data_IF_273676754135
#
_entry.id   IF_273676754135
#
_cell.length_a   1.000
_cell.length_b   1.000
_cell.length_c   1.000
_cell.angle_alpha   90.00
_cell.angle_beta   90.00
_cell.angle_gamma   90.00
#
_symmetry.space_group_name_H-M   'P 1'
#
loop_
_entity.id
_entity.type
_entity.pdbx_description
1 polymer ?
#
# COMPACT_ATOMS: atom_id res chain seq x y z
N UNK A 1 -39.02 2.48 -31.50
CA UNK A 1 -38.28 2.15 -31.99
C UNK A 1 -36.96 2.24 -30.67
N UNK A 2 -37.17 1.65 -29.75
CA UNK A 2 -36.18 2.20 -28.19
C UNK A 2 -35.48 1.48 -28.21
N UNK A 3 -33.91 2.25 -28.48
CA UNK A 3 -32.71 2.18 -27.90
C UNK A 3 -32.51 1.61 -26.65
N UNK A 4 -31.90 0.51 -26.34
CA UNK A 4 -31.66 -0.16 -25.26
C UNK A 4 -30.30 0.27 -25.01
N UNK A 5 -30.54 1.10 -24.06
CA UNK A 5 -28.72 1.65 -23.93
C UNK A 5 -27.75 0.23 -23.52
N UNK A 6 -26.80 0.00 -23.71
CA UNK A 6 -26.45 -1.22 -23.11
C UNK A 6 -25.26 -0.39 -22.59
N UNK A 7 -25.53 -0.73 -21.37
CA UNK A 7 -24.19 -0.28 -20.50
C UNK A 7 -22.74 -0.93 -20.88
N UNK A 8 -21.99 -0.02 -20.73
CA UNK A 8 -20.40 -0.64 -21.27
C UNK A 8 -20.02 -1.96 -20.01
N UNK A 9 -19.64 -2.61 -20.45
CA UNK A 9 -19.19 -3.91 -19.66
C UNK A 9 -17.90 -2.77 -19.10
N UNK A 10 -18.12 -4.26 -17.48
CA UNK A 10 -17.74 -4.07 -16.22
C UNK A 10 -15.85 -3.49 -16.15
N UNK A 11 -15.65 -3.63 -17.79
CA UNK A 11 -13.82 -3.56 -17.98
C UNK A 11 -13.44 -1.94 -18.25
N UNK A 12 -14.73 -0.74 -18.65
CA UNK A 12 -14.66 0.40 -19.12
C UNK A 12 -14.47 0.98 -18.32
N UNK A 13 -15.05 0.40 -16.66
CA UNK A 13 -15.31 1.31 -15.60
C UNK A 13 -14.06 1.66 -14.95
N UNK A 14 -13.10 0.49 -14.91
CA UNK A 14 -11.62 0.64 -14.14
C UNK A 14 -10.76 2.07 -14.65
N UNK A 15 -10.77 2.28 -15.57
CA UNK A 15 -10.32 3.16 -15.90
C UNK A 15 -10.91 5.12 -16.06
N UNK A 16 -11.88 4.79 -15.42
CA UNK A 16 -12.82 6.33 -14.82
C UNK A 16 -12.59 6.22 -13.55
N UNK A 17 -12.69 5.50 -12.88
CA UNK A 17 -13.04 5.61 -10.90
C UNK A 17 -11.51 6.59 -10.55
N UNK A 18 -12.02 7.33 -9.44
CA UNK A 18 -11.06 8.11 -9.33
C UNK A 18 -10.47 6.77 -7.83
N UNK A 19 -9.80 6.06 -7.94
CA UNK A 19 -9.31 5.07 -7.59
C UNK A 19 -8.06 5.12 -7.40
N UNK A 20 -6.80 5.49 -6.48
CA UNK A 20 -5.16 4.70 -6.26
C UNK A 20 -4.44 3.52 -5.95
N UNK A 21 -5.53 3.09 -5.48
CA UNK A 21 -5.06 1.48 -5.26
C UNK A 21 -6.05 0.65 -4.88
N UNK A 22 -5.71 -0.74 -4.94
CA UNK A 22 -6.09 -1.66 -4.97
C UNK A 22 -5.74 -2.50 -3.32
N UNK A 23 -7.00 -3.08 -2.74
CA UNK A 23 -6.77 -3.48 -1.69
C UNK A 23 -7.12 -5.04 -1.74
N UNK A 24 -6.01 -5.80 -1.35
CA UNK A 24 -6.46 -8.09 -1.23
C UNK A 24 -6.61 -7.66 0.13
N UNK A 25 -7.68 -8.73 -0.11
CA UNK A 25 -8.25 -9.07 1.32
C UNK A 25 -7.34 -10.37 1.94
N UNK A 26 -7.73 -10.14 3.18
CA UNK A 26 -7.33 -10.78 4.08
C UNK A 26 -7.08 -12.23 3.74
N UNK A 27 -8.53 -12.90 3.15
CA UNK A 27 -8.58 -14.62 2.75
C UNK A 27 -7.12 -14.84 1.93
N UNK A 28 -6.87 -14.11 1.03
CA UNK A 28 -5.79 -14.48 -0.09
C UNK A 28 -4.74 -14.53 0.44
N UNK A 29 -4.61 -12.92 1.35
CA UNK A 29 -3.20 -13.00 2.04
C UNK A 29 -2.18 -13.91 2.92
N UNK A 30 -3.56 -14.46 3.73
CA UNK A 30 -3.48 -15.37 4.52
C UNK A 30 -2.94 -16.82 3.89
N UNK A 31 -3.87 -17.31 2.78
CA UNK A 31 -3.94 -18.61 2.59
C UNK A 31 -2.52 -18.57 1.75
N UNK A 32 -2.35 -17.42 0.64
CA UNK A 32 -1.03 -17.67 -0.06
C UNK A 32 -0.07 -17.66 0.68
N UNK A 33 0.01 -18.19 1.73
CA UNK A 33 1.59 -18.65 2.23
C UNK A 33 1.29 -20.23 2.64
N UNK A 34 0.52 -20.97 2.09
CA UNK A 34 0.31 -22.38 2.04
C UNK A 34 -0.38 -23.15 0.89
N UNK A 35 -0.87 -21.91 0.06
CA UNK A 35 -1.97 -22.27 -1.09
C UNK A 35 -1.49 -21.43 -2.32
N UNK A 36 -0.82 -21.95 -3.52
CA UNK A 36 -0.07 -21.63 -4.40
C UNK A 36 -1.43 -20.87 -5.18
N UNK A 37 -2.17 -21.09 -5.44
CA UNK A 37 -3.26 -20.66 -6.52
C UNK A 37 -4.00 -19.43 -5.60
N UNK A 38 -3.84 -19.15 -4.39
CA UNK A 38 -3.90 -18.11 -3.83
C UNK A 38 -2.82 -16.92 -4.24
N UNK A 39 -1.64 -17.66 -3.79
CA UNK A 39 -0.14 -16.60 -4.24
C UNK A 39 -0.24 -16.13 -5.59
N UNK A 40 -1.16 -16.98 -6.78
CA UNK A 40 -0.75 -16.83 -7.82
C UNK A 40 -1.90 -15.14 -7.99
N UNK A 41 -3.48 -15.78 -7.43
CA UNK A 41 -4.01 -14.43 -7.62
C UNK A 41 -3.74 -13.23 -6.64
N UNK A 42 -2.89 -13.13 -5.83
CA UNK A 42 -1.96 -12.30 -4.87
C UNK A 42 -0.65 -11.62 -5.86
N UNK A 43 -0.07 -12.38 -6.72
CA UNK A 43 0.96 -11.92 -7.37
C UNK A 43 -0.11 -11.46 -9.03
N UNK A 44 -0.93 -12.02 -9.24
CA UNK A 44 -1.57 -11.09 -10.45
C UNK A 44 -1.91 -9.90 -10.12
N UNK A 45 -2.71 -9.76 -8.52
CA UNK A 45 -3.09 -8.69 -8.44
C UNK A 45 -2.45 -7.28 -8.50
N UNK A 46 -0.96 -7.68 -8.04
CA UNK A 46 -0.01 -6.95 -7.31
C UNK A 46 0.20 -6.49 -9.49
N UNK A 47 0.81 -7.69 -10.10
CA UNK A 47 1.35 -7.09 -11.42
C UNK A 47 -0.23 -5.97 -11.90
N UNK A 48 -1.30 -6.44 -11.69
CA UNK A 48 -2.37 -5.88 -12.64
C UNK A 48 -2.33 -3.87 -11.67
N UNK A 49 -2.30 -3.76 -11.02
CA UNK A 49 -1.90 -2.76 -9.98
C UNK A 49 -0.69 -1.71 -10.25
N UNK A 50 0.51 -2.54 -10.60
CA UNK A 50 1.27 -2.00 -11.27
C UNK A 50 1.34 -1.42 -12.93
N UNK A 51 0.76 -2.38 -13.44
CA UNK A 51 0.41 -2.15 -14.78
C UNK A 51 -0.69 -1.01 -15.66
N UNK A 52 -1.38 -0.38 -13.72
CA UNK A 52 -2.26 0.50 -14.34
C UNK A 52 -1.71 1.86 -12.68
N UNK A 53 -0.88 1.65 -12.62
CA UNK A 53 -0.10 2.94 -12.18
C UNK A 53 -0.65 3.09 -10.77
N UNK A 54 -1.49 2.09 -10.22
CA UNK A 54 -2.12 2.32 -9.02
C UNK A 54 -1.10 1.36 -7.40
N UNK A 55 -1.23 1.53 -6.37
CA UNK A 55 -1.25 1.45 -4.89
C UNK A 55 -1.54 -0.20 -5.10
N UNK A 56 -0.62 -1.00 -4.63
CA UNK A 56 -1.43 -2.12 -3.77
C UNK A 56 -0.77 -2.38 -2.03
N UNK A 57 -1.84 -2.38 -1.54
CA UNK A 57 -2.43 -2.91 -0.15
C UNK A 57 -2.64 -4.24 0.00
N UNK A 58 -1.65 -5.11 0.64
CA UNK A 58 -1.81 -6.18 1.36
C UNK A 58 -2.75 -6.20 2.99
N UNK A 59 -4.31 -6.65 2.76
CA UNK A 59 -5.00 -6.63 4.48
C UNK A 59 -4.52 -7.82 5.26
N UNK A 60 -4.77 -7.31 6.50
CA UNK A 60 -4.72 -7.71 7.93
C UNK A 60 -3.78 -9.06 7.71
N UNK A 61 -2.10 -8.17 7.49
CA UNK A 61 -1.35 -9.34 7.53
C UNK A 61 -0.42 -9.67 8.94
N UNK A 62 -0.70 -10.74 9.12
CA UNK A 62 -0.70 -11.24 11.31
C UNK A 62 0.68 -12.01 11.48
N UNK A 63 1.13 -12.36 9.72
CA UNK A 63 2.79 -13.18 10.57
C UNK A 63 3.81 -12.44 9.78
N UNK A 64 4.98 -12.64 10.30
CA UNK A 64 6.21 -11.92 9.09
C UNK A 64 6.14 -12.91 8.60
N UNK A 65 6.32 -14.20 8.37
CA UNK A 65 6.48 -15.18 7.09
C UNK A 65 5.30 -14.53 5.76
N UNK A 66 4.30 -14.29 6.29
CA UNK A 66 3.56 -13.77 5.09
C UNK A 66 4.00 -12.44 4.69
N UNK A 67 3.97 -11.13 5.16
CA UNK A 67 5.03 -10.19 5.00
C UNK A 67 6.10 -10.37 4.26
N UNK A 68 7.01 -11.01 4.48
CA UNK A 68 8.38 -11.89 3.59
C UNK A 68 7.98 -12.04 2.12
N UNK A 69 6.95 -12.77 2.43
CA UNK A 69 6.09 -13.51 0.68
C UNK A 69 5.57 -12.45 -0.07
N UNK A 70 4.85 -11.36 0.94
CA UNK A 70 4.34 -10.05 0.24
C UNK A 70 5.63 -9.81 -0.64
N UNK A 71 6.36 -9.04 0.37
CA UNK A 71 7.70 -8.73 -0.31
C UNK A 71 8.21 -8.94 -1.26
N UNK A 72 8.13 -10.61 -0.95
CA UNK A 72 9.30 -11.31 -2.40
C UNK A 72 8.22 -11.12 -3.68
N UNK A 73 6.77 -11.01 -3.42
CA UNK A 73 5.57 -10.65 -4.92
C UNK A 73 6.05 -9.37 -5.13
N UNK A 74 6.80 -8.50 -4.32
CA UNK A 74 6.77 -7.39 -5.00
C UNK A 74 5.42 -6.18 -4.19
N UNK A 75 4.94 -6.54 -3.37
CA UNK A 75 3.85 -5.87 -2.67
C UNK A 75 5.11 -5.18 -1.88
N UNK A 76 4.55 -3.61 -2.06
CA UNK A 76 5.31 -3.03 -1.19
C UNK A 76 4.89 -1.99 0.04
N UNK A 77 3.31 -2.41 -0.17
CA UNK A 77 2.26 -1.86 0.81
C UNK A 77 1.59 -2.78 1.88
N UNK A 78 1.18 -3.06 2.74
CA UNK A 78 0.51 -3.85 3.81
C UNK A 78 0.04 -2.96 5.02
N UNK A 79 -1.18 -3.62 5.43
CA UNK A 79 -1.55 -3.17 6.45
C UNK A 79 -2.26 -4.85 7.12
N UNK A 80 -1.68 -4.35 8.85
CA UNK A 80 -1.93 -6.03 9.61
C UNK A 80 -1.17 -5.47 10.96
N UNK A 81 -1.96 -6.63 11.33
CA UNK A 81 -1.44 -6.83 13.29
C UNK A 81 0.05 -6.77 13.77
N UNK A 82 0.42 -7.29 12.74
CA UNK A 82 2.07 -7.60 12.36
C UNK A 82 2.87 -6.27 12.17
N UNK A 83 2.29 -5.36 12.00
CA UNK A 83 2.76 -4.37 11.54
C UNK A 83 2.76 -3.20 13.11
N UNK A 84 1.30 -3.11 13.30
CA UNK A 84 0.75 -2.21 14.27
C UNK A 84 -0.88 -2.96 14.57
N UNK A 85 -1.03 -3.48 16.22
CA UNK A 85 -2.30 -3.25 16.89
C UNK A 85 -3.02 -1.54 16.37
N UNK A 86 -4.36 -2.09 16.59
CA UNK A 86 -5.19 -1.32 16.11
C UNK A 86 -4.78 0.08 17.70
N UNK A 87 -4.78 1.20 17.36
CA UNK A 87 -4.43 2.04 18.45
C UNK A 87 -5.63 3.10 18.87
N UNK A 88 -5.94 2.97 20.34
CA UNK A 88 -6.83 3.76 20.52
C UNK A 88 -6.94 4.99 19.85
N UNK A 89 -8.17 5.40 19.89
CA UNK A 89 -8.58 6.92 19.57
C UNK A 89 -8.09 7.92 19.94
N UNK A 90 -7.23 8.65 19.28
CA UNK A 90 -6.66 9.89 19.54
C UNK A 90 -5.24 9.61 20.20
N UNK A 91 -4.57 7.95 19.86
CA UNK A 91 -2.92 7.84 20.02
C UNK A 91 -2.46 8.73 18.44
N UNK A 92 -1.98 9.67 18.10
CA UNK A 92 -0.89 10.38 17.05
C UNK A 92 -0.23 9.81 16.25
N UNK A 93 -0.14 9.73 15.30
CA UNK A 93 0.56 9.55 14.23
C UNK A 93 2.17 8.82 14.37
N UNK A 94 2.60 9.40 16.04
CA UNK A 94 4.20 9.32 15.96
C UNK A 94 4.64 7.98 16.20
N UNK A 95 3.50 6.73 16.95
CA UNK A 95 4.55 5.75 17.12
C UNK A 95 4.04 4.76 16.08
N UNK A 96 3.23 5.16 15.29
CA UNK A 96 2.87 3.93 13.83
C UNK A 96 3.61 4.38 13.10
N UNK A 97 4.72 5.89 12.61
CA UNK A 97 5.58 6.37 12.07
C UNK A 97 6.87 5.93 12.38
N UNK A 98 7.12 5.95 13.61
CA UNK A 98 8.55 5.22 14.05
C UNK A 98 8.38 3.86 13.52
N UNK A 99 7.55 2.96 13.61
CA UNK A 99 7.36 1.41 13.46
C UNK A 99 7.52 1.29 12.45
N UNK A 100 6.31 2.02 11.34
CA UNK A 100 6.50 2.08 9.51
C UNK A 100 7.86 2.24 9.15
N UNK A 101 8.67 3.72 9.75
CA UNK A 101 10.19 3.94 9.20
C UNK A 101 11.14 3.24 9.70
N UNK A 102 11.26 2.26 10.58
CA UNK A 102 12.13 1.06 10.69
C UNK A 102 12.21 -0.03 10.10
N UNK A 103 10.82 -0.52 9.40
CA UNK A 103 10.59 -1.72 8.36
C UNK A 103 11.06 -0.96 7.41
N UNK A 104 10.45 0.35 7.01
CA UNK A 104 10.99 0.74 5.18
C UNK A 104 12.67 0.74 5.24
N UNK A 105 13.57 1.03 6.69
CA UNK A 105 14.93 1.29 6.09
C UNK A 105 15.28 -0.30 6.20
N UNK A 106 14.71 -1.56 7.05
CA UNK A 106 14.79 -2.51 6.52
C UNK A 106 14.94 -3.21 5.47
N UNK A 107 13.66 -2.78 4.36
CA UNK A 107 13.27 -4.04 3.60
C UNK A 107 13.16 -2.64 2.02
N UNK A 108 13.76 -1.23 1.82
CA UNK A 108 12.53 -0.85 0.77
C UNK A 108 14.16 -0.80 -0.15
N UNK A 109 13.86 -0.86 -1.73
CA UNK A 109 14.73 -0.60 -2.59
C UNK A 109 14.83 0.32 -2.92
N UNK A 110 16.20 0.87 -3.69
CA UNK A 110 16.50 2.13 -3.41
C UNK A 110 15.35 3.81 -4.37
N UNK A 111 14.27 2.81 -5.14
CA UNK A 111 13.65 3.78 -5.83
C UNK A 111 12.37 4.19 -4.62
N UNK A 112 12.33 3.58 -3.54
CA UNK A 112 11.67 4.05 -2.16
C UNK A 112 12.00 5.31 -1.64
N UNK A 113 13.24 5.29 -1.71
CA UNK A 113 13.64 6.38 -0.79
C UNK A 113 13.27 7.74 -1.22
N UNK A 114 12.42 8.06 -1.11
CA UNK A 114 12.11 10.13 -0.93
C UNK A 114 13.20 10.83 -0.94
N UNK A 115 14.06 11.58 -1.41
CA UNK A 115 14.73 12.50 -0.60
C UNK A 115 14.14 13.22 0.19
N UNK A 116 14.81 13.42 1.49
CA UNK A 116 14.33 14.36 2.43
C UNK A 116 14.09 15.41 2.15
N UNK A 117 12.65 15.73 2.54
CA UNK A 117 12.36 17.07 2.48
C UNK A 117 13.37 18.19 2.78
N UNK A 118 13.95 19.47 1.85
CA UNK A 118 14.99 20.23 2.85
C UNK A 118 14.06 20.85 3.80
N UNK A 119 14.49 21.35 5.24
CA UNK A 119 14.20 21.67 6.35
C UNK A 119 13.93 22.81 5.59
N UNK A 120 13.15 23.75 6.27
CA UNK A 120 12.60 25.30 6.44
C UNK A 120 14.07 25.98 6.04
N UNK A 121 13.82 26.67 5.42
CA UNK A 121 15.22 28.15 5.32
C UNK A 121 15.23 28.59 6.88
N UNK A 122 16.50 29.26 7.26
CA UNK A 122 16.93 29.47 8.82
C UNK A 122 15.73 30.77 8.50
N UNK A 123 15.09 31.15 9.51
CA UNK A 123 14.12 32.30 9.50
C UNK A 123 15.45 33.44 9.56
N UNK A 124 15.24 34.48 8.45
CA UNK A 124 16.11 35.52 8.82
C UNK A 124 15.55 36.37 10.16
N UNK A 125 16.74 36.89 10.65
CA UNK A 125 17.36 37.10 11.90
C UNK A 125 16.51 38.63 11.95
N UNK A 126 15.66 39.18 12.25
CA UNK A 126 15.76 40.72 12.23
C UNK A 126 16.81 41.60 11.97
N UNK A 127 17.20 42.12 11.88
CA UNK A 127 18.33 43.65 11.63
C UNK A 127 17.96 44.40 12.32
N UNK A 128 18.73 44.30 13.63
CA UNK A 128 18.51 45.28 14.80
C UNK A 128 19.29 46.49 13.96
N UNK A 129 18.65 47.78 14.45
CA UNK A 129 19.24 49.14 14.07
C UNK A 129 20.52 48.93 14.71
#
# INVERSE_FOLDING_TARGET
MGARRRAPGARDHLKRLPINQIEIDRSFVMAMATNEDDATIVRSTIDLGRNLGLGVVAESVESEPILNRLHELGCTMAQGYVLSRALPPGAGTLDAAARLAAHRRASAPASCRSPRRPGPPPAHAPDRP
#
